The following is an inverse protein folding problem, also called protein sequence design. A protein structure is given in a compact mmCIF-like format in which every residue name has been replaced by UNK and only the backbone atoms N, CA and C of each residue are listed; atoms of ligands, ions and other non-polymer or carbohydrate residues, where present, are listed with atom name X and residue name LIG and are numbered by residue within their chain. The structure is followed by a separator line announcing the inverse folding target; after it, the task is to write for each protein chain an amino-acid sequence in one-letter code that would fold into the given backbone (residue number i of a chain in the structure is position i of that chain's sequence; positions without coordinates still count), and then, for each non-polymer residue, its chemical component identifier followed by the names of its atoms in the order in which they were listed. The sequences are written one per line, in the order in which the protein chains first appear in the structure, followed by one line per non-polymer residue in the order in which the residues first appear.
data_IF_760125400262
#
_entry.id   IF_760125400262
#
_cell.length_a   1.000
_cell.length_b   1.000
_cell.length_c   1.000
_cell.angle_alpha   90.00
_cell.angle_beta   90.00
_cell.angle_gamma   90.00
#
_symmetry.space_group_name_H-M   'P 1'
#
loop_
_entity.id
_entity.type
_entity.pdbx_description
1 polymer ?
#
# COMPACT_ATOMS: atom_id res chain seq x y z
N UNK A 1 5.56 27.91 -8.60
CA UNK A 1 5.01 27.98 -6.93
C UNK A 1 4.53 29.41 -6.78
N UNK A 2 4.66 30.19 -6.93
CA UNK A 2 4.22 31.33 -6.73
C UNK A 2 2.93 31.78 -7.77
N UNK A 3 2.92 31.27 -8.96
CA UNK A 3 1.33 31.95 -9.45
C UNK A 3 0.07 30.73 -8.07
N UNK A 4 0.80 29.73 -7.76
CA UNK A 4 -0.90 28.81 -7.01
C UNK A 4 -0.75 29.65 -5.66
N UNK A 5 0.42 30.33 -5.08
CA UNK A 5 0.20 30.89 -3.57
C UNK A 5 -0.38 32.27 -4.09
N UNK A 6 -0.26 33.28 -5.23
CA UNK A 6 -1.45 34.38 -5.66
C UNK A 6 -2.71 33.70 -5.73
N UNK A 7 -2.86 32.95 -6.31
CA UNK A 7 -4.08 32.60 -6.33
C UNK A 7 -5.50 31.37 -5.42
N UNK A 8 -4.10 31.54 -4.02
CA UNK A 8 -4.96 31.08 -2.78
C UNK A 8 -5.89 32.08 -2.39
N UNK A 9 -7.37 32.06 -2.31
CA UNK A 9 -8.04 32.74 -1.63
C UNK A 9 -7.84 32.55 -0.06
N UNK A 10 -7.37 34.25 0.42
CA UNK A 10 -6.66 34.66 1.79
C UNK A 10 -7.82 34.91 2.23
N UNK A 11 -8.30 34.53 3.35
CA UNK A 11 -9.09 35.63 4.15
C UNK A 11 -8.68 35.84 5.98
N UNK A 12 -8.80 37.11 6.15
CA UNK A 12 -8.01 37.40 7.73
C UNK A 12 -9.02 37.01 8.72
N UNK A 13 -8.80 36.28 9.97
CA UNK A 13 -9.35 35.80 10.96
C UNK A 13 -8.67 36.84 12.04
N UNK A 14 -9.24 37.21 13.53
CA UNK A 14 -9.10 37.81 14.80
C UNK A 14 -7.62 36.93 15.11
N UNK A 15 -7.86 36.16 14.61
CA UNK A 15 -6.35 34.64 15.42
C UNK A 15 -5.50 34.30 14.18
N UNK A 16 -5.66 34.58 12.93
CA UNK A 16 -4.79 34.11 11.54
C UNK A 16 -5.22 35.19 10.74
N UNK A 17 -3.49 35.47 9.74
CA UNK A 17 -4.10 36.64 9.16
C UNK A 17 -4.03 36.63 7.59
N UNK A 18 -3.32 35.45 7.48
CA UNK A 18 -2.95 34.71 6.00
C UNK A 18 -3.47 33.28 5.85
N UNK A 19 -3.99 32.53 6.68
CA UNK A 19 -4.07 30.79 5.89
C UNK A 19 -5.18 30.48 6.49
N UNK A 20 -6.15 31.06 7.81
CA UNK A 20 -6.71 29.76 8.75
C UNK A 20 -7.93 29.13 7.88
N UNK A 21 -8.35 29.59 6.34
CA UNK A 21 -9.54 29.43 6.10
C UNK A 21 -9.58 28.61 4.98
N UNK A 22 -8.34 28.48 4.62
CA UNK A 22 -8.78 27.30 3.18
C UNK A 22 -7.77 26.42 3.51
N UNK A 23 -7.74 25.07 3.05
CA UNK A 23 -6.83 23.44 2.77
C UNK A 23 -6.84 24.01 1.09
N UNK A 24 -5.00 23.61 1.36
CA UNK A 24 -4.39 23.28 0.20
C UNK A 24 -3.75 22.18 -0.50
N UNK A 25 -3.79 22.05 -1.61
CA UNK A 25 -3.16 20.52 -1.62
C UNK A 25 -2.74 20.82 -3.00
N UNK A 26 -1.56 19.95 -2.89
CA UNK A 26 0.12 20.25 -3.92
C UNK A 26 -0.04 18.98 -4.31
N UNK A 27 0.08 18.35 -5.65
CA UNK A 27 0.10 17.45 -6.19
C UNK A 27 0.98 17.30 -7.31
N UNK A 28 2.23 16.24 -7.04
CA UNK A 28 3.45 15.93 -7.53
C UNK A 28 3.34 14.51 -8.38
N UNK A 29 2.90 13.82 -9.46
CA UNK A 29 3.20 12.81 -10.22
C UNK A 29 4.68 12.81 -10.94
N UNK A 30 5.37 11.93 -10.47
CA UNK A 30 6.40 11.23 -11.31
C UNK A 30 6.32 9.70 -12.18
N UNK A 31 5.91 10.43 -13.60
CA UNK A 31 6.43 8.54 -14.27
C UNK A 31 7.50 8.49 -14.17
N UNK A 32 7.46 7.06 -14.41
CA UNK A 32 9.03 6.36 -14.49
C UNK A 32 8.67 5.39 -15.70
N UNK A 33 9.23 5.55 -16.81
CA UNK A 33 9.20 4.57 -17.94
C UNK A 33 11.07 3.90 -17.89
N UNK A 34 10.78 2.32 -17.85
CA UNK A 34 12.20 1.63 -17.65
C UNK A 34 11.89 0.48 -18.46
N UNK A 35 12.92 -0.05 -19.02
CA UNK A 35 12.80 -0.63 -20.08
C UNK A 35 12.99 -2.38 -18.94
N UNK A 36 11.81 -3.10 -19.46
CA UNK A 36 12.21 -4.42 -18.65
C UNK A 36 12.80 -5.55 -19.81
N UNK A 37 12.86 -6.56 -18.50
CA UNK A 37 13.57 -7.64 -19.26
C UNK A 37 13.54 -8.84 -20.40
N UNK A 38 11.38 -8.01 -20.38
CA UNK A 38 10.56 -8.48 -21.68
C UNK A 38 11.13 -7.55 -23.00
N UNK A 39 12.08 -6.49 -22.85
CA UNK A 39 12.27 -5.31 -24.02
C UNK A 39 11.35 -4.60 -23.82
N UNK A 40 10.32 -4.58 -23.37
CA UNK A 40 9.10 -3.68 -23.23
C UNK A 40 9.69 -2.14 -22.21
N UNK A 41 8.63 -1.50 -22.44
CA UNK A 41 8.58 -0.06 -21.68
C UNK A 41 7.70 -0.36 -20.47
N UNK A 42 7.76 -0.32 -18.85
CA UNK A 42 7.12 -0.50 -17.49
C UNK A 42 6.83 0.78 -17.22
N UNK A 43 6.07 1.24 -16.81
CA UNK A 43 5.49 1.89 -16.57
C UNK A 43 5.80 2.55 -15.01
N UNK A 44 5.54 3.07 -14.21
CA UNK A 44 5.58 3.03 -12.91
C UNK A 44 4.96 4.87 -12.13
N UNK A 45 4.28 4.84 -11.93
CA UNK A 45 3.70 5.61 -10.92
C UNK A 45 3.94 6.54 -9.49
N UNK A 46 4.68 7.16 -9.18
CA UNK A 46 4.41 7.82 -7.74
C UNK A 46 3.42 9.24 -7.89
N UNK A 47 2.85 9.25 -6.74
CA UNK A 47 1.80 10.73 -6.77
C UNK A 47 2.64 10.54 -5.37
N UNK A 48 3.16 11.91 -4.98
CA UNK A 48 3.09 12.71 -3.56
C UNK A 48 2.11 14.09 -3.70
N UNK A 49 1.90 13.67 -2.37
CA UNK A 49 0.33 14.64 -1.93
C UNK A 49 0.90 15.22 -0.90
N UNK A 50 1.28 17.25 -0.95
CA UNK A 50 1.49 17.94 0.11
C UNK A 50 0.34 18.55 0.43
N UNK A 51 -0.27 18.65 1.79
CA UNK A 51 -1.52 19.23 2.23
C UNK A 51 -1.57 20.15 3.28
N UNK A 52 -1.65 21.27 3.00
CA UNK A 52 -1.80 22.03 4.26
C UNK A 52 -3.23 22.59 4.44
N UNK A 53 -3.72 22.12 6.02
CA UNK A 53 -5.35 22.16 6.28
C UNK A 53 -5.29 23.55 6.81
N UNK A 54 -6.55 23.82 6.97
CA UNK A 54 -6.90 25.00 7.21
C UNK A 54 -7.23 24.95 8.93
N UNK A 55 -7.09 25.95 10.01
CA UNK A 55 -7.05 25.84 11.20
C UNK A 55 -8.26 24.86 11.69
N UNK A 56 -7.77 24.17 12.63
CA UNK A 56 -8.36 23.36 13.66
C UNK A 56 -8.80 23.32 14.72
N UNK A 57 -8.93 25.17 14.97
CA UNK A 57 -9.73 25.73 16.06
C UNK A 57 -10.93 25.36 15.97
N UNK A 58 -11.51 26.05 16.95
CA UNK A 58 -13.41 26.15 17.11
C UNK A 58 -14.12 27.59 16.63
N UNK A 59 -14.81 27.32 15.93
CA UNK A 59 -15.69 28.75 15.44
C UNK A 59 -15.95 29.19 16.67
N UNK A 60 -16.23 28.89 18.09
CA UNK A 60 -16.23 29.67 19.13
C UNK A 60 -15.48 30.68 19.03
N UNK A 61 -14.12 30.87 19.07
CA UNK A 61 -13.06 31.64 19.11
C UNK A 61 -12.84 32.55 18.57
N UNK A 62 -13.72 32.16 17.06
CA UNK A 62 -13.23 33.32 15.68
C UNK A 62 -14.18 34.72 15.75
N UNK A 63 -15.46 34.81 16.62
CA UNK A 63 -16.47 35.72 16.61
C UNK A 63 -16.58 36.22 15.37
N UNK A 64 -17.02 35.24 14.37
CA UNK A 64 -17.69 35.76 12.86
C UNK A 64 -18.56 35.44 12.66
N UNK A 65 -19.50 36.37 11.91
CA UNK A 65 -21.07 36.98 11.79
C UNK A 65 -21.32 36.95 10.14
N UNK A 66 -22.44 36.67 10.17
CA UNK A 66 -23.29 36.55 8.84
C UNK A 66 -22.68 35.54 7.56
N UNK A 67 -22.35 35.98 6.53
CA UNK A 67 -21.48 35.16 5.59
C UNK A 67 -20.20 34.30 5.68
N UNK A 68 -19.72 35.03 6.78
CA UNK A 68 -18.21 34.38 7.30
C UNK A 68 -18.84 33.25 7.91
N UNK A 69 -20.00 33.37 8.87
CA UNK A 69 -20.03 31.77 9.82
C UNK A 69 -20.22 30.83 8.77
N UNK A 70 -21.22 31.14 7.62
CA UNK A 70 -21.19 29.89 6.86
C UNK A 70 -20.27 29.28 6.27
N UNK A 71 -18.81 30.08 5.92
CA UNK A 71 -18.14 30.12 5.14
C UNK A 71 -17.55 28.94 6.26
N UNK A 72 -16.95 29.81 7.39
CA UNK A 72 -16.44 28.84 8.39
C UNK A 72 -17.22 27.45 9.35
N UNK A 73 -18.28 27.22 8.96
CA UNK A 73 -18.76 26.23 9.39
C UNK A 73 -18.55 25.15 8.57
N UNK A 74 -18.27 25.64 6.30
CA UNK A 74 -17.93 24.68 5.78
C UNK A 74 -16.75 24.03 6.57
N UNK A 75 -15.61 25.24 6.25
CA UNK A 75 -14.38 24.62 6.84
C UNK A 75 -14.17 23.59 7.84
N UNK A 76 -14.77 23.88 8.86
CA UNK A 76 -15.12 23.26 9.93
C UNK A 76 -15.51 21.75 9.81
N UNK A 77 -16.78 21.83 8.79
CA UNK A 77 -17.40 20.53 8.30
C UNK A 77 -16.35 19.52 7.67
N UNK A 78 -15.22 20.06 6.75
CA UNK A 78 -14.55 18.91 5.90
C UNK A 78 -13.16 18.76 7.59
N UNK A 79 -12.96 19.52 8.54
CA UNK A 79 -12.16 18.73 9.13
C UNK A 79 -12.88 18.06 10.16
N UNK A 80 -13.86 18.19 10.69
CA UNK A 80 -14.71 17.54 11.50
C UNK A 80 -15.06 16.18 10.87
N UNK A 81 -15.10 16.19 9.56
CA UNK A 81 -15.82 14.87 8.63
C UNK A 81 -14.28 13.93 8.69
N UNK A 82 -12.82 14.84 8.23
CA UNK A 82 -11.82 14.10 8.28
C UNK A 82 -11.82 13.78 9.84
N UNK A 83 -11.71 14.25 10.67
CA UNK A 83 -11.72 13.66 12.13
C UNK A 83 -13.01 12.00 12.29
N UNK A 84 -14.23 12.30 11.79
CA UNK A 84 -15.08 11.08 11.83
C UNK A 84 -14.24 9.85 10.84
N UNK A 85 -13.39 10.21 9.52
CA UNK A 85 -13.13 9.42 8.54
C UNK A 85 -11.72 8.19 9.45
N UNK A 86 -11.23 8.93 10.30
CA UNK A 86 -9.98 8.80 11.10
C UNK A 86 -10.07 7.66 12.37
N UNK A 87 -11.43 8.12 13.22
CA UNK A 87 -12.37 7.64 13.75
C UNK A 87 -12.51 6.36 13.52
N UNK A 88 -13.53 6.08 12.30
CA UNK A 88 -14.09 4.89 11.89
C UNK A 88 -13.00 3.86 11.05
N UNK A 89 -11.53 4.30 10.63
CA UNK A 89 -10.58 3.87 10.54
C UNK A 89 -9.90 3.08 11.47
N UNK A 90 -9.58 4.07 12.35
CA UNK A 90 -9.03 3.33 13.98
C UNK A 90 -10.25 2.07 14.15
N UNK A 91 -11.73 2.55 14.69
CA UNK A 91 -12.28 1.42 15.11
C UNK A 91 -12.76 0.25 14.35
N UNK A 92 -12.29 -0.91 14.56
CA UNK A 92 -12.00 -2.14 13.60
C UNK A 92 -14.06 -2.76 13.87
N UNK A 93 -14.69 -2.13 14.37
CA UNK A 93 -16.36 -2.31 13.85
C UNK A 93 -16.69 -1.57 12.84
N UNK A 94 -15.89 -0.59 12.93
CA UNK A 94 -16.86 0.54 11.36
C UNK A 94 -16.57 -0.18 10.13
N UNK A 95 -17.76 -0.87 9.52
CA UNK A 95 -17.63 -0.89 8.00
C UNK A 95 -17.69 -0.29 6.74
N UNK A 96 -18.14 0.95 7.30
CA UNK A 96 -17.97 2.31 6.35
C UNK A 96 -17.54 3.36 7.06
N UNK A 97 -16.05 3.57 5.85
CA UNK A 97 -15.46 4.61 6.18
C UNK A 97 -16.43 5.78 5.27
N UNK A 98 -16.40 7.35 6.13
CA UNK A 98 -17.56 8.30 5.42
C UNK A 98 -16.93 9.01 4.92
N UNK A 99 -15.90 8.96 3.37
CA UNK A 99 -15.00 9.42 2.93
C UNK A 99 -15.91 10.53 2.24
N UNK A 100 -17.13 10.45 1.25
CA UNK A 100 -18.16 10.69 0.51
C UNK A 100 -18.55 12.44 1.22
N UNK A 101 -18.15 12.37 2.81
CA UNK A 101 -19.00 13.32 3.79
C UNK A 101 -18.45 14.66 3.05
N UNK A 102 -16.77 14.76 2.88
CA UNK A 102 -16.41 15.96 2.36
C UNK A 102 -15.62 15.60 1.04
N UNK A 103 -15.43 16.97 -0.12
CA UNK A 103 -14.70 16.88 -1.11
C UNK A 103 -13.11 16.80 -0.23
N UNK A 104 -12.56 17.35 0.77
CA UNK A 104 -11.18 16.77 1.48
C UNK A 104 -11.18 15.68 1.49
N UNK A 105 -12.13 14.87 2.54
CA UNK A 105 -11.68 13.31 2.29
C UNK A 105 -11.81 12.40 1.73
N UNK A 106 -12.86 12.75 0.14
CA UNK A 106 -12.86 12.40 -1.12
C UNK A 106 -11.09 12.38 -1.41
N UNK A 107 -11.01 13.28 -1.88
CA UNK A 107 -9.30 13.68 -1.93
C UNK A 107 -8.41 12.56 -2.05
N UNK A 108 -8.25 12.48 -0.43
CA UNK A 108 -7.36 12.08 0.89
C UNK A 108 -7.80 10.27 1.07
N UNK A 109 -8.80 10.11 0.54
CA UNK A 109 -9.11 8.60 0.33
C UNK A 109 -8.18 7.66 0.12
N UNK A 110 -7.24 8.02 -0.40
CA UNK A 110 -6.16 6.76 -0.88
C UNK A 110 -4.59 6.78 0.56
N UNK A 111 -5.21 8.26 0.57
CA UNK A 111 -3.90 9.02 1.69
C UNK A 111 -4.32 7.82 3.17
N UNK A 112 -5.80 8.09 3.45
CA UNK A 112 -6.11 7.22 4.93
C UNK A 112 -6.81 6.24 4.53
N UNK A 113 -5.90 4.69 5.04
CA UNK A 113 -6.87 3.52 4.64
C UNK A 113 -6.25 3.00 3.44
N UNK A 114 -5.77 4.21 2.24
CA UNK A 114 -5.91 3.27 1.16
C UNK A 114 -4.26 2.79 0.51
N UNK A 115 -3.83 2.87 -0.83
CA UNK A 115 -2.68 2.69 -1.59
C UNK A 115 -2.02 4.12 -1.12
N UNK A 116 -1.37 4.50 -0.06
CA UNK A 116 -0.17 5.48 0.13
C UNK A 116 0.55 5.44 1.70
N UNK A 117 1.74 6.22 1.05
CA UNK A 117 2.56 5.91 2.86
C UNK A 117 2.44 7.70 3.24
N UNK A 118 1.73 7.74 3.84
CA UNK A 118 1.00 9.02 4.73
C UNK A 118 1.75 9.58 6.18
N UNK A 119 2.14 10.54 6.20
CA UNK A 119 2.90 11.47 7.01
C UNK A 119 2.17 12.19 7.18
N UNK A 120 1.57 12.05 8.90
CA UNK A 120 0.94 13.46 9.75
C UNK A 120 1.73 14.20 10.22
N UNK A 121 2.01 15.45 9.92
CA UNK A 121 2.58 16.75 11.22
C UNK A 121 1.66 17.11 11.72
N UNK A 122 2.05 17.41 12.99
CA UNK A 122 0.77 18.17 14.01
C UNK A 122 1.36 19.04 14.69
N UNK A 123 1.14 20.11 14.13
CA UNK A 123 1.80 21.79 14.74
C UNK A 123 0.99 22.16 15.74
N UNK A 124 1.25 22.29 16.69
CA UNK A 124 0.79 23.19 17.94
C UNK A 124 1.60 23.99 18.33
N UNK A 125 0.80 25.29 19.03
CA UNK A 125 1.15 26.24 19.79
C UNK A 125 1.73 26.13 21.22
N UNK A 126 2.81 26.61 21.92
CA UNK A 126 3.21 26.53 23.00
C UNK A 126 2.95 26.91 24.26
N UNK A 127 1.93 28.53 23.79
CA UNK A 127 1.32 29.34 24.76
C UNK A 127 0.43 28.47 25.72
N UNK A 128 0.14 29.33 26.97
CA UNK A 128 -0.99 28.92 27.73
C UNK A 128 -2.39 28.66 27.12
N UNK A 129 -2.57 30.19 26.69
CA UNK A 129 -3.84 30.25 25.85
C UNK A 129 -4.54 29.16 24.85
N UNK A 130 -3.37 28.69 24.09
CA UNK A 130 -3.49 27.11 23.27
C UNK A 130 -3.88 26.00 24.18
N UNK A 131 -3.45 25.69 25.07
CA UNK A 131 -3.33 24.38 25.64
C UNK A 131 -4.42 23.66 25.40
N UNK A 132 -5.60 23.68 25.44
CA UNK A 132 -7.08 23.39 25.10
C UNK A 132 -6.40 22.75 23.55
N UNK A 133 -6.13 23.42 22.67
CA UNK A 133 -6.20 23.15 21.15
C UNK A 133 -5.32 22.37 21.05
N UNK A 134 -3.96 22.42 21.65
CA UNK A 134 -3.10 21.63 21.58
C UNK A 134 -3.27 20.17 22.02
N UNK A 135 -3.94 19.81 22.95
CA UNK A 135 -4.45 18.65 23.80
C UNK A 135 -5.72 18.28 22.46
N UNK A 136 -6.05 18.72 22.13
CA UNK A 136 -7.12 18.55 20.85
C UNK A 136 -6.32 17.70 19.83
N UNK A 137 -5.10 18.26 19.22
CA UNK A 137 -4.23 18.55 17.98
C UNK A 137 -3.71 16.70 18.26
N UNK A 138 -3.03 17.11 19.37
CA UNK A 138 -2.12 15.71 19.96
C UNK A 138 -3.27 14.51 20.34
N UNK A 139 -4.50 14.17 20.74
CA UNK A 139 -5.45 13.67 20.55
C UNK A 139 -5.69 12.97 19.25
N UNK A 140 -5.77 13.97 18.27
CA UNK A 140 -6.08 13.78 16.90
C UNK A 140 -5.08 12.91 16.53
N UNK A 141 -3.94 13.59 16.24
CA UNK A 141 -2.51 12.85 15.80
C UNK A 141 -2.45 11.47 16.73
N UNK A 142 -2.72 11.02 17.52
CA UNK A 142 -2.76 9.93 18.54
C UNK A 142 -3.43 8.92 17.83
N UNK A 143 -4.51 9.14 17.11
CA UNK A 143 -5.99 8.37 16.71
C UNK A 143 -5.35 7.93 15.27
N UNK A 144 -4.67 9.20 14.41
CA UNK A 144 -4.25 9.13 13.36
C UNK A 144 -3.06 8.09 13.14
N UNK A 145 -2.24 7.75 13.96
CA UNK A 145 -1.20 7.68 14.34
C UNK A 145 -1.85 5.43 14.34
N UNK A 146 -3.13 5.40 14.41
CA UNK A 146 -3.19 3.56 14.36
C UNK A 146 -3.58 3.33 13.21
N UNK A 147 -3.63 4.56 12.51
CA UNK A 147 -4.51 3.77 10.82
C UNK A 147 -3.27 3.28 10.43
N UNK A 148 -4.25 2.00 9.51
CA UNK A 148 -3.32 1.07 8.73
C UNK A 148 -3.30 1.33 7.31
N UNK A 149 -2.58 2.04 6.50
CA UNK A 149 -2.31 1.89 5.06
C UNK A 149 -1.84 0.73 4.54
N UNK A 150 -2.46 0.60 3.23
CA UNK A 150 -1.78 -0.59 2.38
C UNK A 150 -0.73 -0.42 1.46
N UNK A 151 0.28 0.34 1.44
CA UNK A 151 0.99 0.60 -0.12
C UNK A 151 1.06 -0.29 -0.92
N UNK A 152 1.04 0.18 -2.30
CA UNK A 152 1.70 -0.81 -3.81
C UNK A 152 2.27 -0.43 -4.70
N UNK A 153 3.02 -0.76 -4.85
CA UNK A 153 3.72 -0.39 -6.22
C UNK A 153 2.50 -0.29 -7.30
N UNK A 154 2.41 1.44 -7.95
CA UNK A 154 1.99 1.28 -9.07
C UNK A 154 2.19 1.31 -10.28
N UNK A 155 1.78 0.13 -10.63
CA UNK A 155 2.38 -0.65 -11.97
C UNK A 155 1.27 -0.86 -13.15
N UNK A 156 1.54 -1.66 -14.27
CA UNK A 156 0.46 -2.30 -14.98
C UNK A 156 0.77 -3.94 -13.80
N UNK A 157 -0.47 -4.16 -13.73
CA UNK A 157 -1.00 -5.59 -13.51
C UNK A 157 -0.08 -7.09 -13.19
N UNK A 158 0.30 -6.22 -15.24
CA UNK A 158 1.33 -7.21 -15.90
C UNK A 158 2.73 -7.43 -15.52
N UNK A 159 2.96 -6.26 -15.38
CA UNK A 159 4.67 -6.28 -15.28
C UNK A 159 4.37 -6.38 -13.49
N UNK A 160 3.34 -6.08 -12.65
CA UNK A 160 3.62 -7.05 -11.73
C UNK A 160 3.78 -8.27 -11.44
N UNK A 161 2.70 -8.76 -11.59
CA UNK A 161 2.76 -10.14 -12.14
C UNK A 161 4.15 -11.27 -12.91
N UNK A 162 4.48 -10.42 -13.90
CA UNK A 162 5.97 -10.47 -14.78
C UNK A 162 7.21 -10.75 -13.80
N UNK A 163 7.20 -10.01 -12.62
CA UNK A 163 8.29 -9.58 -11.71
C UNK A 163 8.15 -10.49 -10.51
N UNK A 164 7.09 -11.42 -10.18
CA UNK A 164 6.78 -12.13 -9.20
C UNK A 164 6.94 -13.27 -9.83
N UNK A 165 6.60 -13.54 -10.81
CA UNK A 165 7.00 -14.95 -11.65
C UNK A 165 8.21 -15.19 -11.81
N UNK A 166 9.20 -14.22 -11.87
CA UNK A 166 10.67 -13.87 -11.96
C UNK A 166 11.51 -13.89 -10.53
N UNK A 167 10.54 -13.44 -10.05
CA UNK A 167 11.43 -13.82 -8.69
C UNK A 167 11.00 -15.08 -7.58
N UNK A 168 9.67 -15.65 -8.45
CA UNK A 168 9.73 -17.51 -8.16
C UNK A 168 10.68 -17.78 -8.82
N UNK A 169 10.82 -17.75 -9.74
CA UNK A 169 11.83 -18.65 -11.04
C UNK A 169 12.77 -18.46 -10.12
N UNK A 170 13.88 -17.43 -10.00
CA UNK A 170 14.96 -17.48 -9.25
C UNK A 170 15.07 -18.08 -8.11
N UNK A 171 14.15 -17.64 -6.83
CA UNK A 171 13.85 -18.72 -5.85
C UNK A 171 14.03 -20.25 -6.16
N UNK A 172 13.50 -20.51 -7.22
CA UNK A 172 13.07 -22.19 -7.47
C UNK A 172 14.48 -22.44 -8.15
N UNK A 173 15.43 -21.71 -8.47
CA UNK A 173 16.70 -21.91 -9.21
C UNK A 173 17.26 -21.95 -7.95
N UNK A 174 17.68 -21.29 -7.21
CA UNK A 174 18.23 -21.75 -5.82
C UNK A 174 18.02 -22.34 -4.90
N UNK A 175 17.09 -22.88 -4.52
CA UNK A 175 16.17 -24.16 -3.75
C UNK A 175 16.78 -25.44 -4.99
N UNK A 176 16.97 -25.35 -6.38
CA UNK A 176 17.88 -26.33 -7.17
C UNK A 176 18.72 -26.44 -7.12
N UNK A 177 19.50 -25.31 -7.09
CA UNK A 177 21.09 -25.43 -6.57
C UNK A 177 21.32 -25.95 -5.36
N UNK A 178 20.72 -25.87 -4.35
CA UNK A 178 20.93 -25.83 -3.07
C UNK A 178 20.87 -27.13 -2.37
N UNK A 179 20.43 -28.28 -3.46
CA UNK A 179 19.86 -29.74 -2.78
C UNK A 179 21.19 -30.57 -3.59
N UNK A 180 21.91 -31.10 -2.41
CA UNK A 180 22.95 -31.89 -2.76
C UNK A 180 23.03 -32.91 -4.27
N UNK A 181 23.88 -33.16 -4.71
CA UNK A 181 24.43 -33.77 -5.98
C UNK A 181 23.95 -35.28 -5.77
N UNK A 182 22.87 -36.01 -4.71
CA UNK A 182 22.69 -37.22 -4.81
C UNK A 182 21.90 -37.65 -6.58
N UNK A 183 21.58 -37.30 -7.50
CA UNK A 183 20.60 -37.51 -8.16
C UNK A 183 21.37 -37.68 -9.25
N UNK A 184 22.71 -36.85 -9.71
CA UNK A 184 23.73 -36.61 -10.84
C UNK A 184 24.22 -37.99 -11.00
N UNK A 185 24.32 -38.55 -10.19
CA UNK A 185 25.84 -39.55 -10.33
C UNK A 185 25.15 -41.02 -10.28
N UNK A 186 23.76 -41.47 -9.99
CA UNK A 186 23.26 -42.69 -10.55
C UNK A 186 23.08 -42.57 -12.29
N UNK A 187 22.66 -41.47 -12.66
CA UNK A 187 22.65 -41.47 -14.37
C UNK A 187 24.28 -41.91 -15.36
N UNK A 188 25.22 -42.00 -14.50
CA UNK A 188 26.46 -42.10 -15.27
C UNK A 188 27.08 -43.56 -15.24
N UNK A 189 26.89 -44.53 -13.71
CA UNK A 189 27.02 -45.72 -13.56
C UNK A 189 26.57 -46.78 -14.17
N UNK A 190 25.66 -46.33 -15.41
CA UNK A 190 24.74 -47.46 -15.93
C UNK A 190 25.44 -47.51 -17.58
N UNK A 191 26.69 -46.84 -17.47
CA UNK A 191 26.59 -46.61 -19.38
C UNK A 191 28.19 -47.53 -19.40
N UNK A 192 28.73 -48.11 -18.04
CA UNK A 192 30.11 -48.32 -18.51
C UNK A 192 30.48 -50.13 -18.52
N UNK A 193 29.01 -50.68 -18.84
CA UNK A 193 29.31 -52.31 -18.82
C UNK A 193 28.16 -52.98 -19.96
N UNK A 194 28.26 -52.45 -21.13
CA UNK A 194 27.36 -53.25 -22.09
C UNK A 194 28.20 -53.36 -23.49
N UNK A 195 29.21 -54.02 -23.63
CA UNK A 195 29.61 -54.13 -25.11
C UNK A 195 29.51 -55.84 -25.13
N UNK A 196 28.93 -56.24 -26.03
CA UNK A 196 28.67 -57.95 -26.95
C UNK A 196 27.67 -58.50 -25.90
N UNK A 197 26.82 -58.65 -26.03
CA UNK A 197 25.93 -59.87 -27.50
C UNK A 197 24.55 -59.82 -28.08
N UNK A 198 24.68 -60.31 -28.95
CA UNK A 198 23.28 -60.40 -30.04
C UNK A 198 21.90 -60.52 -29.35
N UNK A 199 21.07 -60.21 -30.39
CA UNK A 199 19.39 -60.60 -30.51
C UNK A 199 18.67 -61.35 -28.71
N UNK A 200 17.96 -60.37 -28.80
CA UNK A 200 16.63 -60.56 -29.11
C UNK A 200 14.97 -59.45 -28.61
N UNK A 201 13.89 -59.66 -28.92
CA UNK A 201 12.63 -58.64 -28.85
C UNK A 201 12.31 -57.91 -27.42
N UNK A 202 12.18 -56.54 -27.43
CA UNK A 202 11.95 -55.67 -26.65
C UNK A 202 10.71 -56.33 -25.68
N UNK A 203 10.75 -56.29 -24.57
CA UNK A 203 8.96 -56.35 -23.70
C UNK A 203 9.48 -54.59 -22.95
N UNK A 204 8.51 -53.98 -23.15
CA UNK A 204 8.54 -52.56 -22.56
C UNK A 204 7.47 -52.95 -21.24
N UNK A 205 8.21 -53.24 -20.00
CA UNK A 205 8.22 -53.56 -18.65
C UNK A 205 8.67 -52.08 -18.39
N UNK A 206 7.79 -50.98 -18.31
CA UNK A 206 8.32 -49.73 -17.02
C UNK A 206 8.52 -50.74 -15.79
N UNK A 207 9.96 -50.12 -15.64
CA UNK A 207 10.28 -50.49 -14.14
C UNK A 207 9.25 -49.54 -13.23
N UNK A 208 9.20 -49.98 -12.11
CA UNK A 208 8.59 -48.88 -11.01
C UNK A 208 9.50 -48.43 -10.06
N UNK A 209 10.19 -47.25 -10.38
CA UNK A 209 10.82 -46.52 -9.81
C UNK A 209 10.87 -46.07 -8.25
N UNK A 210 10.92 -46.67 -7.26
CA UNK A 210 10.68 -46.02 -5.73
C UNK A 210 9.81 -44.08 -5.90
N UNK A 211 8.89 -44.35 -5.05
CA UNK A 211 8.22 -43.21 -4.91
C UNK A 211 8.40 -42.48 -3.76
N UNK A 212 9.34 -42.57 -2.69
CA UNK A 212 9.50 -42.31 -0.90
C UNK A 212 10.27 -41.22 -1.18
N UNK A 213 10.73 -40.41 -1.82
CA UNK A 213 11.66 -39.34 -1.41
C UNK A 213 11.03 -37.87 -1.76
N UNK A 214 10.35 -37.57 -2.55
CA UNK A 214 9.64 -36.26 -3.53
C UNK A 214 8.16 -36.24 -3.04
N UNK A 215 7.57 -36.88 -2.19
CA UNK A 215 6.18 -36.56 -1.48
C UNK A 215 6.09 -36.13 -0.43
N UNK A 216 7.36 -35.56 0.30
CA UNK A 216 6.95 -34.45 1.55
C UNK A 216 7.48 -33.15 1.09
N UNK A 217 8.06 -32.77 0.17
CA UNK A 217 7.90 -31.67 -0.64
C UNK A 217 7.06 -31.30 -1.27
N UNK A 218 6.56 -32.51 -2.05
CA UNK A 218 5.59 -31.55 -2.80
C UNK A 218 4.18 -31.49 -2.18
N UNK A 219 4.12 -32.21 -0.92
CA UNK A 219 2.85 -31.64 -0.18
C UNK A 219 2.95 -30.80 0.85
N UNK A 220 4.01 -29.92 0.80
CA UNK A 220 4.50 -29.03 1.59
C UNK A 220 4.12 -27.81 0.84
N UNK A 221 4.63 -28.34 -0.34
CA UNK A 221 4.16 -26.88 -1.58
C UNK A 221 3.05 -26.84 -1.62
N UNK A 222 1.93 -28.10 -1.92
CA UNK A 222 0.96 -27.83 -1.96
C UNK A 222 0.03 -27.30 -1.02
N UNK A 223 0.42 -27.54 0.31
CA UNK A 223 0.10 -27.10 1.67
C UNK A 223 0.29 -25.41 1.81
N UNK A 224 1.62 -25.01 1.56
CA UNK A 224 1.50 -23.11 1.21
C UNK A 224 0.69 -23.20 0.25
N UNK A 225 0.63 -23.35 -0.92
CA UNK A 225 -0.14 -22.79 -1.69
C UNK A 225 -1.63 -22.75 -1.43
N UNK A 226 -1.73 -24.14 -0.95
CA UNK A 226 -3.81 -23.95 -0.34
C UNK A 226 -3.64 -22.91 0.51
N UNK A 227 -2.58 -22.50 2.03
CA UNK A 227 -2.69 -21.38 2.78
C UNK A 227 -2.54 -20.12 2.11
N UNK A 228 -2.09 -19.63 0.68
CA UNK A 228 -1.73 -18.31 0.02
C UNK A 228 -3.40 -18.73 -0.09
N UNK A 229 -3.97 -19.45 -0.86
CA UNK A 229 -5.17 -19.38 -1.87
C UNK A 229 -6.33 -18.99 -1.25
N UNK A 230 -6.58 -19.79 -0.09
CA UNK A 230 -7.11 -19.43 1.37
C UNK A 230 -7.06 -17.85 1.88
N UNK A 231 -6.17 -17.12 2.22
CA UNK A 231 -5.79 -16.47 2.83
C UNK A 231 -6.76 -14.79 1.34
N UNK A 232 -6.13 -15.37 0.50
CA UNK A 232 -6.72 -14.49 -0.55
C UNK A 232 -7.95 -14.17 -0.71
N UNK A 233 -8.64 -15.23 -0.53
CA UNK A 233 -9.92 -15.39 -0.66
C UNK A 233 -10.68 -14.49 0.72
N UNK A 234 -10.46 -15.09 1.89
CA UNK A 234 -10.84 -13.99 2.64
C UNK A 234 -10.44 -12.76 2.64
N UNK A 235 -9.55 -12.20 1.53
CA UNK A 235 -9.67 -10.54 1.56
C UNK A 235 -10.57 -10.23 0.57
N UNK A 236 -10.98 -10.98 0.14
CA UNK A 236 -11.82 -10.94 -1.12
C UNK A 236 -13.64 -11.16 -0.76
N UNK A 237 -13.54 -11.69 0.54
CA UNK A 237 -15.01 -11.66 0.93
C UNK A 237 -14.98 -10.15 2.08
#
# INVERSE_FOLDING_TARGET
MNIGYANRSVGATNMNEHSSRSHAIFIITIECCELGVDGKNHIRVGKLNLVDLAGSERQSKTQSEGERLKEATRINLSLSTLGNVISALVDKKSTHVPYRDSKLTRLLQDSLGGNSKTVMIANIGPASYNYEETINTLRYASRAKNIKNTPKINEDPKDALLREYQGEIERLKELLRSKPQAVQRSLQGRRSHRSESEDEPIDEGIPEENADGDSGLRETYLREQREKLAAEKERIL
#
